data_IF_089264865975
#
_entry.id   IF_089264865975
#
_cell.length_a   1.000
_cell.length_b   1.000
_cell.length_c   1.000
_cell.angle_alpha   90.00
_cell.angle_beta   90.00
_cell.angle_gamma   90.00
#
_symmetry.space_group_name_H-M   'P 1'
#
loop_
_entity.id
_entity.type
_entity.pdbx_description
1 polymer ?
#
# COMPACT_ATOMS: atom_id res chain seq x y z
N UNK A 1 -29.13 6.37 13.49
CA UNK A 1 -28.06 5.42 14.06
C UNK A 1 -26.93 5.41 12.71
N UNK A 2 -27.71 4.47 11.63
CA UNK A 2 -26.68 4.43 10.74
C UNK A 2 -26.28 5.01 10.11
N UNK A 3 -26.63 6.24 9.52
CA UNK A 3 -26.09 7.74 8.63
C UNK A 3 -25.00 8.37 9.66
N UNK A 4 -24.81 8.06 10.82
CA UNK A 4 -23.95 8.90 11.64
C UNK A 4 -22.55 7.42 11.69
N UNK A 5 -22.47 6.27 11.37
CA UNK A 5 -21.70 5.39 11.27
C UNK A 5 -21.17 5.28 10.20
N UNK A 6 -21.62 5.58 9.05
CA UNK A 6 -21.53 5.50 7.18
C UNK A 6 -20.85 6.71 7.63
N UNK A 7 -21.38 8.36 8.23
CA UNK A 7 -20.04 9.95 7.80
C UNK A 7 -19.12 9.20 8.69
N UNK A 8 -19.25 8.83 10.03
CA UNK A 8 -18.37 8.31 10.75
C UNK A 8 -16.92 7.41 9.81
N UNK A 9 -17.45 6.41 9.38
CA UNK A 9 -16.33 5.09 8.35
C UNK A 9 -15.60 6.53 7.40
N UNK A 10 -16.53 7.07 6.79
CA UNK A 10 -16.16 8.09 5.95
C UNK A 10 -15.37 9.61 6.38
N UNK A 11 -15.33 9.74 7.16
CA UNK A 11 -14.15 10.73 7.67
C UNK A 11 -13.00 10.37 8.13
N UNK A 12 -13.39 8.88 8.93
CA UNK A 12 -12.08 8.22 9.71
C UNK A 12 -11.20 7.89 8.17
N UNK A 13 -11.58 7.58 6.56
CA UNK A 13 -10.89 7.02 6.07
C UNK A 13 -10.00 8.42 5.32
N UNK A 14 -10.91 9.69 4.98
CA UNK A 14 -10.47 10.29 4.61
C UNK A 14 -9.21 10.50 5.61
N UNK A 15 -9.41 10.82 7.22
CA UNK A 15 -7.98 11.56 7.73
C UNK A 15 -7.02 9.78 7.98
N UNK A 16 -7.53 8.91 7.54
CA UNK A 16 -6.57 8.02 7.86
C UNK A 16 -5.32 8.12 5.75
N UNK A 17 -6.27 8.72 4.66
CA UNK A 17 -5.67 8.70 3.63
C UNK A 17 -4.89 10.27 3.40
N UNK A 18 -5.19 11.37 4.94
CA UNK A 18 -4.34 12.66 4.77
C UNK A 18 -3.47 12.02 5.59
N UNK A 19 -3.36 11.67 6.90
CA UNK A 19 -1.95 11.18 7.68
C UNK A 19 -1.25 10.48 6.94
N UNK A 20 -1.57 9.14 5.76
CA UNK A 20 -0.50 8.34 5.30
C UNK A 20 0.22 9.30 4.36
N UNK A 21 -0.65 10.17 3.68
CA UNK A 21 0.10 10.96 2.88
C UNK A 21 1.22 11.62 3.38
N UNK A 22 0.63 12.35 4.67
CA UNK A 22 1.68 13.20 5.30
C UNK A 22 2.71 12.57 5.58
N UNK A 23 2.76 11.71 6.45
CA UNK A 23 3.77 10.86 7.14
C UNK A 23 4.12 9.93 6.24
N UNK A 24 4.00 9.60 5.07
CA UNK A 24 4.53 8.97 3.62
C UNK A 24 6.02 10.01 3.48
N UNK A 25 5.22 11.52 3.05
CA UNK A 25 6.19 12.72 2.47
C UNK A 25 7.27 13.01 3.48
N UNK A 26 6.72 13.13 5.24
CA UNK A 26 7.72 13.40 6.21
C UNK A 26 8.73 12.25 6.12
N UNK A 27 8.53 10.76 6.06
CA UNK A 27 9.48 9.58 5.42
C UNK A 27 10.52 9.40 4.70
N UNK A 28 10.04 10.23 3.21
CA UNK A 28 10.65 10.07 2.24
C UNK A 28 11.51 11.09 2.22
N UNK A 29 11.60 12.55 3.10
CA UNK A 29 12.69 13.80 3.48
C UNK A 29 13.56 13.52 4.24
N UNK A 30 13.67 12.05 5.15
CA UNK A 30 14.66 11.56 5.70
C UNK A 30 16.22 11.17 4.54
N UNK A 31 17.07 11.65 5.39
CA UNK A 31 18.24 11.25 4.30
C UNK A 31 18.69 9.85 3.81
N UNK A 32 19.02 9.45 2.65
CA UNK A 32 19.45 8.22 2.64
C UNK A 32 20.69 7.89 3.43
N UNK A 33 21.10 8.54 3.44
CA UNK A 33 23.06 7.98 4.22
C UNK A 33 24.19 8.16 3.27
N UNK A 34 25.04 7.22 3.51
CA UNK A 34 25.57 7.06 2.81
C UNK A 34 25.85 6.69 0.99
N UNK A 35 26.69 6.95 0.43
CA UNK A 35 26.60 6.50 -1.20
C UNK A 35 26.36 5.18 -1.20
N UNK A 36 27.34 4.28 -0.05
CA UNK A 36 27.19 3.42 -0.32
C UNK A 36 25.52 2.38 0.09
N UNK A 37 24.99 2.77 1.33
CA UNK A 37 23.76 2.67 1.78
C UNK A 37 22.50 3.05 0.09
N UNK A 38 22.80 4.01 -0.57
CA UNK A 38 22.08 4.15 -1.21
C UNK A 38 22.18 3.63 -2.46
N UNK A 39 23.09 2.58 -2.58
CA UNK A 39 23.52 1.70 -3.77
C UNK A 39 22.70 0.74 -3.76
N UNK A 40 22.79 0.31 -2.15
CA UNK A 40 22.28 -0.84 -1.48
C UNK A 40 20.64 -1.03 -1.68
N UNK A 41 20.32 0.16 -1.63
CA UNK A 41 18.77 0.64 -0.92
C UNK A 41 18.24 0.54 -3.06
N UNK A 42 19.24 0.90 -3.71
CA UNK A 42 18.67 0.99 -5.07
C UNK A 42 18.11 -0.27 -5.71
N UNK A 43 19.77 -1.69 -5.68
CA UNK A 43 19.29 -2.76 -5.23
C UNK A 43 17.81 -3.24 -4.97
N UNK A 44 17.51 -3.15 -3.79
CA UNK A 44 16.28 -3.14 -3.39
C UNK A 44 15.06 -2.98 -3.56
N UNK A 45 15.18 -2.06 -4.36
CA UNK A 45 14.11 -1.28 -4.89
C UNK A 45 13.94 -1.95 -6.48
N UNK A 46 14.60 -2.13 -7.01
CA UNK A 46 15.00 -2.94 -8.26
C UNK A 46 14.32 -4.41 -7.90
N UNK A 47 15.07 -5.37 -6.80
CA UNK A 47 14.24 -6.47 -6.35
C UNK A 47 12.73 -6.29 -5.91
N UNK A 48 12.01 -5.32 -5.53
CA UNK A 48 11.08 -5.12 -5.03
C UNK A 48 10.45 -5.13 -6.12
N UNK A 49 10.50 -3.49 -7.32
CA UNK A 49 9.93 -3.51 -8.16
C UNK A 49 9.89 -4.76 -8.86
N UNK A 50 10.67 -5.57 -9.54
CA UNK A 50 10.69 -7.70 -10.34
C UNK A 50 9.48 -8.03 -9.55
N UNK A 51 9.76 -8.45 -8.14
CA UNK A 51 8.65 -9.21 -7.28
C UNK A 51 7.45 -8.60 -7.93
N UNK A 52 7.04 -7.14 -7.42
CA UNK A 52 5.71 -6.64 -7.55
C UNK A 52 5.59 -6.91 -9.11
N UNK A 53 6.10 -6.53 -9.90
CA UNK A 53 5.19 -6.74 -11.37
C UNK A 53 4.88 -8.39 -11.75
N UNK A 54 5.52 -9.25 -11.05
CA UNK A 54 5.63 -10.88 -11.11
C UNK A 54 3.95 -11.09 -10.58
N UNK A 55 4.19 -10.44 -8.70
CA UNK A 55 2.85 -10.67 -8.11
C UNK A 55 1.35 -10.37 -8.75
N UNK A 56 1.87 -8.81 -9.33
CA UNK A 56 0.48 -8.03 -9.95
C UNK A 56 0.07 -9.24 -11.16
N UNK A 57 0.80 -9.31 -11.92
CA UNK A 57 0.56 -10.10 -13.28
C UNK A 57 -0.22 -11.22 -13.05
N UNK A 58 0.40 -12.04 -11.60
CA UNK A 58 -0.31 -13.41 -11.31
C UNK A 58 -1.73 -12.82 -10.55
N UNK A 59 -1.86 -12.33 -10.01
CA UNK A 59 -2.50 -11.10 -9.37
C UNK A 59 -4.09 -11.11 -9.72
N UNK A 60 -2.95 -10.25 -11.46
CA UNK A 60 -4.51 -9.71 -12.59
C UNK A 60 -4.95 -10.64 -13.28
N UNK A 61 -4.18 -11.61 -13.40
CA UNK A 61 -4.53 -13.01 -14.29
C UNK A 61 -5.70 -13.71 -12.96
N UNK A 62 -5.61 -14.31 -12.11
CA UNK A 62 -6.43 -14.45 -11.08
C UNK A 62 -7.68 -13.43 -11.09
N UNK A 63 -7.47 -12.30 -11.06
CA UNK A 63 -8.39 -11.11 -11.03
C UNK A 63 -9.53 -11.24 -12.29
N UNK A 64 -8.81 -11.47 -13.10
CA UNK A 64 -9.71 -11.94 -14.87
C UNK A 64 -10.14 -12.91 -14.87
N UNK A 65 -10.09 -14.09 -14.49
CA UNK A 65 -11.30 -15.72 -14.15
C UNK A 65 -11.90 -15.08 -13.45
N UNK A 66 -11.56 -14.54 -11.96
CA UNK A 66 -12.73 -14.36 -10.99
C UNK A 66 -13.81 -13.88 -11.19
N UNK A 67 -13.52 -12.01 -11.93
CA UNK A 67 -14.60 -11.47 -12.78
C UNK A 67 -15.35 -12.02 -13.69
N UNK A 68 -15.26 -12.84 -14.72
CA UNK A 68 -15.74 -13.83 -15.15
C UNK A 68 -16.48 -14.54 -14.87
N UNK A 69 -16.20 -15.32 -13.75
CA UNK A 69 -17.07 -16.21 -13.11
C UNK A 69 -18.08 -15.64 -12.24
N UNK A 70 -17.76 -14.47 -11.55
CA UNK A 70 -18.77 -13.57 -11.08
C UNK A 70 -19.99 -12.84 -12.33
N UNK A 71 -19.40 -12.80 -13.31
CA UNK A 71 -20.39 -11.84 -14.20
C UNK A 71 -21.44 -13.37 -14.83
N UNK A 72 -20.64 -14.35 -14.65
CA UNK A 72 -21.45 -15.66 -15.04
C UNK A 72 -22.70 -15.86 -14.05
N UNK A 73 -22.42 -15.92 -13.13
CA UNK A 73 -22.82 -16.45 -11.71
C UNK A 73 -24.31 -14.77 -11.77
N UNK A 74 -23.90 -13.49 -11.73
CA UNK A 74 -24.78 -12.60 -11.91
C UNK A 74 -25.81 -13.04 -13.32
N UNK A 75 -25.81 -13.46 -14.52
CA UNK A 75 -25.98 -13.17 -15.32
C UNK A 75 -26.99 -14.87 -15.14
N UNK A 76 -26.94 -15.37 -14.47
CA UNK A 76 -27.75 -16.61 -14.59
C UNK A 76 -28.61 -16.44 -13.02
N UNK A 77 -28.48 -15.07 -12.26
CA UNK A 77 -29.57 -14.20 -11.50
C UNK A 77 -29.05 -15.20 -10.38
N UNK A 78 -27.64 -15.70 -9.88
CA UNK A 78 -27.65 -16.41 -9.03
C UNK A 78 -26.79 -15.21 -8.04
N UNK A 79 -26.74 -14.08 -8.46
CA UNK A 79 -25.85 -12.58 -8.18
C UNK A 79 -26.89 -11.28 -8.25
N UNK A 80 -26.61 -10.40 -7.25
CA UNK A 80 -26.50 -8.91 -7.92
C UNK A 80 -25.39 -8.75 -8.90
N UNK A 81 -26.27 -7.63 -10.02
CA UNK A 81 -24.83 -7.42 -10.59
C UNK A 81 -23.84 -5.94 -10.05
N UNK A 82 -24.27 -5.77 -8.92
CA UNK A 82 -23.22 -4.84 -7.25
C UNK A 82 -21.76 -5.54 -7.42
N UNK A 83 -21.82 -6.79 -7.04
CA UNK A 83 -21.12 -7.94 -6.68
C UNK A 83 -19.89 -7.93 -7.95
N UNK A 84 -19.76 -8.27 -9.07
CA UNK A 84 -18.72 -8.01 -9.83
C UNK A 84 -18.23 -6.78 -9.57
N UNK A 85 -18.67 -5.47 -9.82
CA UNK A 85 -18.97 -3.89 -9.43
C UNK A 85 -18.11 -3.99 -8.37
N UNK A 86 -18.39 -4.58 -7.48
CA UNK A 86 -17.86 -4.28 -5.61
C UNK A 86 -16.18 -4.60 -5.87
N UNK A 87 -15.91 -5.94 -6.22
CA UNK A 87 -15.09 -6.61 -6.72
C UNK A 87 -13.91 -5.98 -7.38
N UNK A 88 -14.27 -5.64 -8.11
CA UNK A 88 -13.45 -5.28 -9.26
C UNK A 88 -12.67 -3.50 -8.62
N UNK A 89 -13.78 -2.40 -7.86
CA UNK A 89 -13.48 -1.55 -6.99
C UNK A 89 -12.71 -1.87 -5.80
N UNK A 90 -12.90 -2.99 -5.48
CA UNK A 90 -12.28 -2.95 -4.68
C UNK A 90 -10.62 -3.75 -4.80
N UNK A 91 -10.76 -4.79 -5.23
CA UNK A 91 -9.56 -5.16 -5.65
C UNK A 91 -8.13 -4.13 -6.37
N UNK A 92 -9.09 -3.16 -7.29
CA UNK A 92 -8.58 -1.97 -7.46
C UNK A 92 -7.87 -0.61 -6.45
N UNK A 93 -8.52 -0.62 -5.16
CA UNK A 93 -8.46 -0.08 -4.40
C UNK A 93 -6.90 -0.86 -3.28
N UNK A 94 -7.51 -2.34 -3.58
CA UNK A 94 -6.91 -2.99 -2.48
C UNK A 94 -5.18 -3.09 -3.42
N UNK A 95 -5.08 -3.41 -4.65
CA UNK A 95 -3.75 -3.36 -5.45
C UNK A 95 -2.87 -1.72 -5.27
N UNK A 96 -3.76 -0.94 -5.76
CA UNK A 96 -3.01 0.27 -5.53
C UNK A 96 -2.09 0.93 -4.11
N UNK A 97 -3.98 0.81 -3.19
CA UNK A 97 -2.76 0.89 -1.55
C UNK A 97 -1.69 -0.55 -1.52
N UNK A 98 -1.54 -1.54 -1.62
CA UNK A 98 -0.39 -2.48 -1.49
C UNK A 98 1.33 -1.61 -2.79
N UNK A 99 0.91 -1.15 -3.89
CA UNK A 99 1.55 -1.11 -4.53
C UNK A 99 2.48 0.81 -3.80
N UNK A 100 1.25 1.69 -3.62
CA UNK A 100 2.18 2.85 -2.66
C UNK A 100 2.64 2.39 -1.46
N UNK A 101 2.01 1.40 -0.56
CA UNK A 101 2.92 1.01 0.59
C UNK A 101 4.06 0.37 0.52
N UNK A 102 4.24 -0.49 -0.66
CA UNK A 102 5.59 -1.49 -1.11
C UNK A 102 6.30 -0.75 -1.19
N UNK A 103 6.08 0.96 -2.02
CA UNK A 103 7.04 1.41 -2.84
C UNK A 103 7.79 2.60 -1.40
N UNK A 104 6.73 3.00 -0.55
CA UNK A 104 7.07 3.70 0.52
C UNK A 104 8.04 2.60 1.67
N UNK A 105 7.89 1.59 1.92
CA UNK A 105 8.39 0.68 2.90
C UNK A 105 9.87 0.52 2.15
N UNK A 106 9.89 0.26 1.22
CA UNK A 106 11.78 -0.17 0.21
C UNK A 106 12.16 1.17 0.18
N UNK A 107 12.06 2.31 0.11
CA UNK A 107 12.44 3.84 0.12
C UNK A 107 12.86 4.15 1.91
N UNK A 108 11.64 3.69 2.98
CA UNK A 108 12.17 3.48 4.20
C UNK A 108 13.32 2.88 4.77
N UNK A 109 13.41 1.81 4.22
CA UNK A 109 14.40 0.81 4.88
C UNK A 109 15.69 1.69 4.74
N UNK A 110 16.43 2.32 4.20
CA UNK A 110 17.91 2.73 4.42
C UNK A 110 17.83 4.10 4.95
N UNK A 111 16.61 5.10 5.27
CA UNK A 111 16.58 6.03 5.81
C UNK A 111 16.50 5.56 7.33
N UNK A 112 15.63 4.23 7.58
CA UNK A 112 16.07 3.65 8.59
C UNK A 112 17.38 3.36 9.24
N UNK A 113 18.04 2.67 8.51
CA UNK A 113 19.49 2.82 8.72
C UNK A 113 20.00 3.73 9.21
N UNK A 114 20.21 4.59 8.18
CA UNK A 114 20.90 5.90 8.34
C UNK A 114 20.05 6.35 9.71
N UNK A 115 19.53 6.67 9.58
CA UNK A 115 18.54 7.32 11.58
C UNK A 115 18.78 6.35 12.41
N UNK A 116 19.35 4.75 12.49
CA UNK A 116 19.51 4.29 13.31
C UNK A 116 20.98 4.33 14.13
N UNK A 117 21.94 5.30 13.13
CA UNK A 117 23.31 5.84 13.16
C UNK A 117 23.28 7.13 14.25
N UNK A 118 22.49 7.72 14.14
CA UNK A 118 22.31 8.54 15.20
C UNK A 118 21.60 7.95 16.92
N UNK A 119 21.08 7.08 16.47
CA UNK A 119 20.31 6.86 17.89
C UNK A 119 19.57 5.65 17.54
N UNK A 120 18.90 4.72 18.28
CA UNK A 120 18.07 3.75 18.12
C UNK A 120 16.64 4.56 17.96
N UNK A 121 16.30 5.54 18.90
CA UNK A 121 14.84 5.87 18.84
C UNK A 121 14.86 6.75 17.89
N UNK A 122 15.91 7.27 17.27
CA UNK A 122 15.50 7.84 15.60
C UNK A 122 15.22 7.08 14.66
N UNK A 123 15.75 5.94 14.59
CA UNK A 123 15.55 4.55 13.95
C UNK A 123 14.29 4.28 13.90
N UNK A 124 13.72 3.69 15.32
CA UNK A 124 12.08 3.57 15.28
C UNK A 124 11.39 4.30 15.47
N UNK A 125 11.66 5.61 15.42
CA UNK A 125 10.94 6.72 15.00
C UNK A 125 10.79 6.68 13.53
N UNK A 126 11.64 6.36 12.40
CA UNK A 126 11.60 6.34 10.55
C UNK A 126 10.66 5.06 10.57
N UNK A 127 11.04 4.06 11.32
CA UNK A 127 10.56 2.65 10.93
C UNK A 127 9.25 2.61 11.36
N UNK A 128 8.46 2.71 12.51
CA UNK A 128 6.96 3.21 13.19
C UNK A 128 6.73 3.89 11.84
N UNK A 129 6.93 5.38 11.64
CA UNK A 129 6.15 6.11 10.79
C UNK A 129 6.09 5.97 8.95
N UNK A 130 6.58 4.40 8.94
CA UNK A 130 6.64 3.61 7.64
C UNK A 130 5.69 2.52 7.57
N UNK A 131 5.63 2.13 8.94
CA UNK A 131 4.59 1.42 9.23
C UNK A 131 3.57 1.69 9.16
N UNK A 132 3.17 2.63 10.03
CA UNK A 132 1.98 3.53 9.79
C UNK A 132 1.70 3.81 8.38
N UNK A 133 2.07 3.99 7.92
CA UNK A 133 1.94 4.39 6.20
C UNK A 133 1.15 3.01 5.59
N UNK A 134 1.74 1.57 5.98
CA UNK A 134 1.23 0.72 5.29
C UNK A 134 -0.46 -0.10 5.97
N UNK A 135 -0.07 0.65 7.36
CA UNK A 135 -1.15 -0.04 8.54
C UNK A 135 -2.58 1.11 8.08
N UNK A 136 -2.12 1.82 7.26
CA UNK A 136 -3.37 3.06 7.16
C UNK A 136 -4.06 2.93 5.62
#
# INVERSE_FOLDING_TARGET
MEKYLVLATFVGSVIALLFAFFTGKRVLSFDEGTPLMSKISRSIREGANAYLRRQYTVVGIFFACMIVVLCVMAACGLLTWFVPFAFLTGGFFSGLSGFVGMRIATKANCRTANACRDGLNKGLRVAFSAGSVMGF
#
